data_IF_493344246565
#
_entry.id   IF_493344246565
#
_cell.length_a   1.000
_cell.length_b   1.000
_cell.length_c   1.000
_cell.angle_alpha   90.00
_cell.angle_beta   90.00
_cell.angle_gamma   90.00
#
_symmetry.space_group_name_H-M   'P 1'
#
loop_
_entity.id
_entity.type
_entity.pdbx_description
1 polymer ?
#
# COMPACT_ATOMS: atom_id res chain seq x y z
N UNK A 1 -21.91 17.65 -5.41
CA UNK A 1 -20.84 18.32 -4.28
C UNK A 1 -22.08 18.80 -3.32
N UNK A 2 -21.74 17.93 -2.00
CA UNK A 2 -22.91 18.52 -0.70
C UNK A 2 -22.96 19.85 -0.33
N UNK A 3 -24.11 20.27 -0.34
CA UNK A 3 -24.61 21.77 -0.04
C UNK A 3 -24.32 21.95 1.48
N UNK A 4 -23.84 21.10 2.64
CA UNK A 4 -24.48 21.39 3.97
C UNK A 4 -22.98 21.48 4.36
N UNK A 5 -23.14 21.53 5.62
CA UNK A 5 -22.00 22.17 6.47
C UNK A 5 -21.25 20.34 6.85
N UNK A 6 -19.86 20.81 7.28
CA UNK A 6 -18.92 21.24 7.91
C UNK A 6 -17.85 22.43 7.06
N UNK A 7 -18.72 22.68 6.30
CA UNK A 7 -17.92 23.54 5.11
C UNK A 7 -17.99 25.51 6.17
N UNK A 8 -18.42 25.49 7.57
CA UNK A 8 -18.63 26.38 8.59
C UNK A 8 -17.04 27.21 8.00
N UNK A 9 -17.58 28.49 8.03
CA UNK A 9 -15.92 28.90 8.32
C UNK A 9 -14.79 28.72 9.26
N UNK A 10 -15.23 27.97 9.89
CA UNK A 10 -13.87 27.22 11.37
C UNK A 10 -13.18 26.27 9.94
N UNK A 11 -13.72 25.63 9.50
CA UNK A 11 -12.83 23.86 9.11
C UNK A 11 -12.85 24.22 7.90
N UNK A 12 -11.21 23.90 7.47
CA UNK A 12 -10.58 23.85 6.05
C UNK A 12 -10.19 22.42 5.77
N UNK A 13 -10.56 21.79 4.93
CA UNK A 13 -10.09 20.42 4.22
C UNK A 13 -8.96 20.28 3.77
N UNK A 14 -7.58 19.89 3.98
CA UNK A 14 -6.86 20.27 3.36
C UNK A 14 -6.31 18.64 2.52
N UNK A 15 -6.71 17.32 2.81
CA UNK A 15 -6.82 16.55 2.21
C UNK A 15 -8.14 15.26 2.77
N UNK A 16 -7.15 14.10 2.22
CA UNK A 16 -8.65 13.07 2.08
C UNK A 16 -7.72 11.79 2.59
N UNK A 17 -8.31 10.46 2.50
CA UNK A 17 -7.78 9.66 2.86
C UNK A 17 -8.25 8.69 1.64
N UNK A 18 -7.42 7.04 1.57
CA UNK A 18 -8.12 6.08 0.63
C UNK A 18 -10.06 5.36 1.06
N UNK A 19 -10.30 6.15 1.93
CA UNK A 19 -11.20 5.59 3.13
C UNK A 19 -13.02 6.76 3.21
N UNK A 20 -12.63 7.69 2.17
CA UNK A 20 -13.54 8.43 1.90
C UNK A 20 -13.88 9.10 3.54
N UNK A 21 -12.48 9.38 4.49
CA UNK A 21 -12.29 10.39 6.04
C UNK A 21 -11.60 11.64 5.13
N UNK A 22 -12.01 12.69 5.19
CA UNK A 22 -11.45 13.80 4.94
C UNK A 22 -10.59 14.34 6.08
N UNK A 23 -9.53 15.10 5.51
CA UNK A 23 -8.50 15.90 6.67
C UNK A 23 -8.73 17.22 7.04
N UNK A 24 -9.06 17.82 8.41
CA UNK A 24 -9.51 18.79 8.48
C UNK A 24 -8.38 19.89 9.51
N UNK A 25 -8.41 21.22 8.80
CA UNK A 25 -8.07 22.04 10.48
C UNK A 25 -8.44 23.21 10.69
N UNK A 26 -8.59 23.46 11.74
CA UNK A 26 -9.20 24.86 12.27
C UNK A 26 -8.93 26.00 11.53
N UNK A 27 -9.94 26.81 11.43
CA UNK A 27 -9.23 28.15 10.97
C UNK A 27 -9.42 29.25 12.09
N UNK A 28 -8.35 30.24 12.35
CA UNK A 28 -8.13 30.78 13.36
C UNK A 28 -8.39 30.43 14.90
N UNK A 29 -7.45 29.15 14.70
CA UNK A 29 -7.17 28.61 16.28
C UNK A 29 -6.50 29.41 16.71
N UNK A 30 -6.51 29.53 18.31
CA UNK A 30 -5.32 30.24 19.60
C UNK A 30 -4.15 29.41 19.20
N UNK A 31 -3.31 30.15 19.76
CA UNK A 31 -1.91 29.70 19.99
C UNK A 31 -2.04 28.50 21.36
N UNK A 32 -1.62 27.16 21.06
CA UNK A 32 -1.67 25.86 21.96
C UNK A 32 -3.16 25.26 21.80
N UNK A 33 -3.73 25.73 20.78
CA UNK A 33 -4.82 25.08 20.41
C UNK A 33 -4.72 23.35 19.82
N UNK A 34 -5.37 22.63 20.11
CA UNK A 34 -5.30 21.33 18.92
C UNK A 34 -6.03 21.96 17.57
N UNK A 35 -5.64 21.55 16.38
CA UNK A 35 -6.08 22.44 15.31
C UNK A 35 -5.99 20.79 14.16
N UNK A 36 -6.06 19.97 14.13
CA UNK A 36 -6.27 18.94 12.91
C UNK A 36 -7.21 17.75 13.60
N UNK A 37 -7.68 17.38 12.86
CA UNK A 37 -8.40 16.15 12.89
C UNK A 37 -8.70 15.19 11.40
N UNK A 38 -9.65 14.15 12.00
CA UNK A 38 -9.98 13.29 10.69
C UNK A 38 -11.73 13.83 10.72
N UNK A 39 -12.65 13.74 9.43
CA UNK A 39 -13.94 14.42 9.54
C UNK A 39 -14.62 12.92 8.86
N UNK A 40 -15.34 12.28 8.70
CA UNK A 40 -16.38 11.09 8.00
C UNK A 40 -18.12 11.78 7.60
N UNK A 41 -17.37 12.06 6.45
CA UNK A 41 -18.98 12.77 5.78
C UNK A 41 -20.12 12.08 5.82
N UNK A 42 -20.26 10.55 5.98
CA UNK A 42 -20.98 9.52 5.75
C UNK A 42 -21.84 8.89 7.34
N UNK A 43 -20.45 9.23 7.74
CA UNK A 43 -20.81 8.81 9.42
C UNK A 43 -21.17 10.36 10.13
N UNK A 44 -20.92 11.24 9.99
CA UNK A 44 -20.98 12.56 11.10
C UNK A 44 -21.47 13.85 10.13
N UNK A 45 -21.93 14.35 11.00
CA UNK A 45 -23.06 15.61 10.49
C UNK A 45 -22.15 17.20 10.92
N UNK A 46 -21.01 16.79 11.59
CA UNK A 46 -20.27 18.09 11.82
C UNK A 46 -19.07 17.24 12.20
N UNK A 47 -18.18 18.40 11.31
CA UNK A 47 -16.98 18.16 12.41
C UNK A 47 -16.65 18.35 13.85
N UNK A 48 -16.18 17.29 15.13
CA UNK A 48 -16.32 17.38 15.98
C UNK A 48 -14.97 18.08 16.88
N UNK A 49 -14.10 17.91 17.56
CA UNK A 49 -12.88 18.53 18.40
C UNK A 49 -11.81 18.23 17.44
N UNK A 50 -10.96 19.05 17.14
CA UNK A 50 -9.39 18.86 17.04
C UNK A 50 -8.81 18.13 17.88
N UNK A 51 -8.17 17.47 17.48
CA UNK A 51 -6.81 15.96 18.34
C UNK A 51 -5.80 16.55 18.01
N UNK A 52 -5.06 16.86 16.79
CA UNK A 52 -3.88 16.95 17.22
C UNK A 52 -3.44 18.59 17.34
N UNK A 53 -2.38 18.94 17.79
CA UNK A 53 -1.72 20.15 18.08
C UNK A 53 -0.82 20.83 16.68
N UNK A 54 -0.24 19.79 15.78
CA UNK A 54 0.66 19.79 15.08
C UNK A 54 0.34 19.38 13.54
N UNK A 55 0.77 18.96 12.39
CA UNK A 55 0.47 18.58 11.62
C UNK A 55 1.21 17.04 11.29
N UNK A 56 2.47 17.00 11.44
CA UNK A 56 3.08 16.24 11.97
C UNK A 56 2.73 15.03 12.99
N UNK A 57 2.05 15.56 14.02
CA UNK A 57 1.75 14.47 14.94
C UNK A 57 0.76 13.69 14.42
N UNK A 58 -0.40 14.52 13.50
CA UNK A 58 -1.61 14.45 13.21
C UNK A 58 -0.91 13.19 11.78
N UNK A 59 -0.24 13.59 11.00
CA UNK A 59 0.01 12.21 9.78
C UNK A 59 0.83 11.33 10.22
N UNK A 60 1.91 11.57 11.35
CA UNK A 60 2.20 10.12 11.77
C UNK A 60 1.19 9.36 12.51
N UNK A 61 0.06 9.86 13.26
CA UNK A 61 -0.96 9.11 13.64
C UNK A 61 -1.35 8.44 12.73
N UNK A 62 -1.89 8.88 11.69
CA UNK A 62 -2.45 8.77 10.36
C UNK A 62 -1.37 7.43 9.95
N UNK A 63 -0.44 7.55 9.57
CA UNK A 63 0.49 6.90 9.11
C UNK A 63 0.30 5.33 9.84
N UNK A 64 0.49 5.16 11.51
CA UNK A 64 -0.18 4.13 12.49
C UNK A 64 -1.01 3.36 12.44
N UNK A 65 -1.84 4.46 12.00
CA UNK A 65 -3.25 3.83 11.48
C UNK A 65 -3.67 2.85 10.48
N UNK A 66 -2.80 3.49 9.68
CA UNK A 66 -2.57 2.83 8.17
C UNK A 66 -1.77 1.84 7.70
N UNK A 67 -0.91 1.67 9.10
CA UNK A 67 0.27 0.21 8.91
C UNK A 67 -0.78 -0.70 9.39
N UNK A 68 -1.47 -0.25 10.36
CA UNK A 68 -2.66 -1.37 10.51
C UNK A 68 -3.81 -1.65 9.60
N UNK A 69 -3.63 -0.92 9.10
CA UNK A 69 -4.76 -1.34 7.71
C UNK A 69 -3.71 -2.27 6.88
N UNK A 70 -3.79 -3.60 6.96
CA UNK A 70 -2.90 -4.66 5.93
C UNK A 70 -2.91 -3.84 4.31
N UNK A 71 -1.63 -3.17 3.95
CA UNK A 71 -1.66 -2.73 2.90
C UNK A 71 -1.88 -3.93 1.58
N UNK A 72 -3.08 -3.96 1.24
CA UNK A 72 -4.09 -4.83 0.16
C UNK A 72 -3.74 -4.65 -1.17
N UNK A 73 -3.79 -3.06 -1.09
CA UNK A 73 -3.71 -2.74 -1.97
C UNK A 73 -2.41 -2.68 -3.38
N UNK A 74 -1.07 -2.67 -2.40
CA UNK A 74 -0.05 -2.43 -2.92
C UNK A 74 -0.05 -4.03 -3.50
N UNK A 75 0.67 -4.28 -4.53
CA UNK A 75 1.05 -5.16 -5.60
C UNK A 75 2.91 -5.07 -5.69
N UNK A 76 3.51 -6.37 -5.26
CA UNK A 76 4.35 -6.50 -5.81
C UNK A 76 4.80 -7.84 -7.23
N UNK A 77 5.58 -6.96 -7.93
CA UNK A 77 6.22 -8.12 -9.18
C UNK A 77 7.26 -9.10 -8.76
N UNK A 78 7.31 -10.18 -9.28
CA UNK A 78 7.74 -11.22 -8.27
C UNK A 78 9.05 -11.45 -9.48
N UNK A 79 9.91 -11.06 -9.53
CA UNK A 79 11.16 -11.07 -10.49
C UNK A 79 11.80 -12.36 -9.68
N UNK A 80 12.31 -13.35 -10.71
CA UNK A 80 13.53 -14.42 -10.31
C UNK A 80 14.79 -13.63 -10.96
N UNK A 81 16.00 -13.89 -10.87
CA UNK A 81 17.44 -13.37 -10.70
C UNK A 81 18.61 -14.46 -11.25
N UNK A 82 18.27 -15.74 -10.29
CA UNK A 82 19.33 -16.74 -10.14
C UNK A 82 18.44 -17.75 -9.98
N UNK A 83 19.47 -18.79 -10.87
CA UNK A 83 19.64 -20.69 -10.82
C UNK A 83 18.62 -20.77 -9.57
N UNK A 84 17.68 -21.68 -9.76
CA UNK A 84 17.64 -21.82 -8.22
C UNK A 84 16.49 -23.58 -8.68
N UNK A 85 16.41 -24.43 -7.59
CA UNK A 85 16.52 -26.11 -7.85
C UNK A 85 14.77 -25.98 -8.25
N UNK A 86 14.54 -27.40 -8.67
CA UNK A 86 12.57 -26.94 -8.69
C UNK A 86 12.01 -26.99 -7.59
N UNK A 87 12.64 -27.78 -6.18
CA UNK A 87 12.36 -28.28 -5.04
C UNK A 87 11.83 -26.38 -4.02
N UNK A 88 13.01 -26.05 -4.44
CA UNK A 88 12.66 -24.52 -3.96
C UNK A 88 12.15 -23.86 -4.80
N UNK A 89 11.80 -23.81 -6.06
CA UNK A 89 11.38 -22.91 -6.68
C UNK A 89 9.79 -23.23 -6.75
N UNK A 90 9.39 -24.47 -6.43
CA UNK A 90 8.28 -25.19 -5.78
C UNK A 90 7.71 -24.51 -4.62
N UNK A 91 8.60 -24.18 -3.59
CA UNK A 91 8.57 -23.81 -2.39
C UNK A 91 8.48 -22.14 -2.03
N UNK A 92 9.45 -21.81 -3.18
CA UNK A 92 9.23 -19.98 -3.42
C UNK A 92 7.64 -20.00 -4.07
N UNK A 93 6.85 -20.92 -5.05
CA UNK A 93 5.61 -20.54 -5.54
C UNK A 93 4.56 -20.93 -4.69
N UNK A 94 4.60 -21.24 -3.40
CA UNK A 94 3.58 -21.84 -2.64
C UNK A 94 3.68 -20.52 -1.53
N UNK A 95 4.95 -20.80 -1.01
CA UNK A 95 5.14 -19.54 0.59
C UNK A 95 4.52 -18.20 -0.21
N UNK A 96 5.08 -17.59 -1.39
CA UNK A 96 4.46 -16.16 -2.09
C UNK A 96 2.95 -16.65 -2.29
N UNK A 97 2.61 -17.27 -2.61
CA UNK A 97 0.86 -17.95 -3.11
C UNK A 97 0.87 -17.52 -5.12
N UNK A 98 1.51 -17.35 -5.21
CA UNK A 98 2.04 -17.39 -6.82
C UNK A 98 1.06 -18.14 -7.70
N UNK A 99 0.15 -17.04 -8.17
CA UNK A 99 -0.85 -17.32 -9.20
C UNK A 99 -0.44 -18.26 -10.74
N UNK A 100 0.55 -18.73 -10.51
CA UNK A 100 1.35 -19.67 -11.82
C UNK A 100 1.29 -20.87 -11.63
N UNK A 101 1.00 -21.42 -13.20
CA UNK A 101 1.05 -23.10 -12.84
C UNK A 101 2.27 -23.18 -13.31
N UNK A 102 2.32 -24.20 -12.74
CA UNK A 102 3.94 -25.49 -12.50
C UNK A 102 4.38 -25.61 -13.86
N UNK A 103 4.01 -25.48 -14.84
CA UNK A 103 4.65 -25.30 -16.66
C UNK A 103 5.37 -24.38 -16.67
N UNK A 104 4.38 -23.19 -16.68
CA UNK A 104 4.39 -21.92 -16.91
C UNK A 104 6.14 -21.43 -15.99
N UNK A 105 5.52 -21.71 -14.39
CA UNK A 105 6.73 -21.58 -13.27
C UNK A 105 8.20 -22.00 -14.51
N UNK A 106 7.95 -23.35 -14.43
CA UNK A 106 9.08 -24.28 -15.33
C UNK A 106 9.48 -23.04 -16.35
N UNK A 107 8.95 -22.76 -17.21
CA UNK A 107 9.34 -22.29 -18.42
C UNK A 107 9.50 -21.25 -18.21
N UNK A 108 9.55 -19.78 -17.17
CA UNK A 108 9.69 -18.69 -16.92
C UNK A 108 11.46 -18.69 -15.78
N UNK A 109 11.56 -19.63 -15.44
CA UNK A 109 12.55 -19.91 -14.19
C UNK A 109 13.99 -20.65 -15.33
N UNK A 110 13.64 -20.95 -16.75
CA UNK A 110 14.80 -21.27 -17.59
C UNK A 110 15.59 -20.25 -18.32
N UNK A 111 15.15 -18.40 -18.49
CA UNK A 111 15.18 -17.43 -18.42
C UNK A 111 15.45 -16.54 -17.19
N UNK A 112 16.58 -16.02 -17.38
CA UNK A 112 17.13 -14.77 -16.08
C UNK A 112 16.78 -13.66 -16.65
N UNK A 113 16.63 -12.16 -16.29
CA UNK A 113 15.74 -12.91 -15.17
C UNK A 113 14.49 -13.01 -15.55
N UNK A 114 13.62 -13.05 -14.94
CA UNK A 114 12.70 -13.48 -15.54
C UNK A 114 11.08 -12.73 -14.29
N UNK A 115 10.14 -12.59 -15.20
CA UNK A 115 8.73 -11.92 -14.14
C UNK A 115 7.91 -13.53 -13.95
N UNK A 116 7.98 -14.05 -12.73
CA UNK A 116 6.62 -15.21 -12.13
C UNK A 116 5.60 -14.25 -11.66
N UNK A 117 5.51 -13.51 -11.25
CA UNK A 117 3.73 -12.93 -11.62
C UNK A 117 4.19 -11.76 -10.39
N UNK A 118 2.21 -11.65 -10.01
CA UNK A 118 2.25 -10.26 -9.36
C UNK A 118 2.10 -11.29 -7.75
N UNK A 119 2.55 -10.44 -6.84
CA UNK A 119 1.55 -10.73 -5.37
C UNK A 119 1.69 -9.62 -4.60
N UNK A 120 0.61 -9.83 -3.22
CA UNK A 120 0.40 -8.66 -2.53
C UNK A 120 1.26 -8.53 -1.47
N UNK A 121 1.16 -7.23 -0.91
CA UNK A 121 2.34 -6.56 0.27
C UNK A 121 2.61 -7.56 1.58
N UNK A 122 1.35 -8.38 1.62
CA UNK A 122 1.48 -9.56 2.69
C UNK A 122 2.12 -10.80 2.35
N UNK A 123 2.14 -10.91 1.33
CA UNK A 123 3.07 -12.41 0.49
C UNK A 123 4.72 -11.46 0.20
N UNK A 124 4.72 -10.56 0.28
CA UNK A 124 5.86 -9.88 0.17
C UNK A 124 6.30 -10.51 1.16
N UNK A 125 5.57 -9.32 2.37
CA UNK A 125 6.39 -9.59 3.59
C UNK A 125 6.55 -10.55 4.40
N UNK A 126 5.78 -11.51 4.21
CA UNK A 126 6.23 -12.92 4.28
C UNK A 126 7.94 -13.52 3.72
N UNK A 127 8.16 -12.87 2.84
CA UNK A 127 9.81 -13.12 2.74
C UNK A 127 10.70 -12.11 3.47
N UNK A 128 10.00 -11.17 4.12
CA UNK A 128 10.81 -10.90 4.98
C UNK A 128 10.84 -11.37 6.52
N UNK A 129 10.24 -12.50 6.62
CA UNK A 129 11.04 -13.54 8.04
C UNK A 129 11.90 -14.14 8.17
N UNK A 130 12.46 -14.42 9.22
CA UNK A 130 13.82 -15.09 8.97
C UNK A 130 13.67 -16.65 8.71
N UNK A 131 12.24 -17.10 8.91
CA UNK A 131 12.42 -18.44 7.91
C UNK A 131 12.61 -18.49 6.83
N UNK A 132 12.17 -17.47 5.72
CA UNK A 132 12.17 -17.51 4.37
C UNK A 132 13.12 -16.11 3.92
N UNK A 133 13.79 -16.07 4.33
CA UNK A 133 14.64 -15.11 3.75
C UNK A 133 15.84 -15.74 2.69
N UNK A 134 16.07 -16.67 2.83
CA UNK A 134 16.60 -18.24 1.51
C UNK A 134 15.63 -17.31 0.11
N UNK A 135 14.82 -16.93 0.24
CA UNK A 135 13.46 -16.16 -1.12
C UNK A 135 14.74 -15.18 -1.83
N UNK A 136 15.23 -14.28 -1.21
CA UNK A 136 15.68 -13.22 -1.26
C UNK A 136 16.79 -13.34 -2.21
N UNK A 137 17.83 -14.90 -2.06
CA UNK A 137 18.72 -15.06 -2.96
C UNK A 137 18.28 -15.51 -4.42
N UNK A 138 17.27 -15.86 -4.54
CA UNK A 138 16.50 -16.05 -5.75
C UNK A 138 15.83 -14.89 -6.17
N UNK A 139 15.04 -14.21 -5.70
CA UNK A 139 13.77 -13.79 -6.03
C UNK A 139 14.06 -11.97 -5.60
N UNK A 140 13.51 -11.04 -6.22
CA UNK A 140 13.28 -9.56 -5.69
C UNK A 140 11.86 -9.06 -6.44
N UNK A 141 11.70 -8.51 -5.04
CA UNK A 141 10.07 -7.78 -5.58
C UNK A 141 10.24 -6.58 -5.76
N UNK A 142 9.85 -5.95 -7.19
CA UNK A 142 9.53 -4.38 -7.64
C UNK A 142 8.13 -3.85 -7.33
N UNK A 143 7.99 -3.23 -6.50
CA UNK A 143 6.93 -2.48 -6.46
C UNK A 143 5.79 -2.11 -7.26
N UNK A 144 4.58 -2.56 -7.29
CA UNK A 144 3.61 -2.11 -8.59
C UNK A 144 2.92 -0.78 -8.00
N UNK A 145 3.59 0.57 -8.31
CA UNK A 145 2.90 1.88 -8.34
C UNK A 145 1.64 1.60 -9.38
N UNK A 146 0.49 1.62 -8.86
CA UNK A 146 -0.45 1.82 -9.80
C UNK A 146 -1.20 0.66 -10.32
N UNK A 147 -2.11 -0.37 -9.86
CA UNK A 147 -3.53 -0.91 -10.68
C UNK A 147 -4.58 0.45 -10.80
N UNK A 148 -4.65 0.84 -11.79
CA UNK A 148 -5.84 1.72 -11.91
C UNK A 148 -6.96 1.32 -11.69
N UNK A 149 -8.63 1.65 -11.39
CA UNK A 149 -9.37 1.08 -11.22
C UNK A 149 -10.04 0.70 -12.38
N UNK A 150 -9.47 0.66 -13.67
CA UNK A 150 -9.44 -0.98 -14.56
C UNK A 150 -8.31 -1.91 -15.09
N UNK A 151 -7.72 -1.96 -13.67
CA UNK A 151 -6.41 -3.07 -13.60
C UNK A 151 -5.88 -3.25 -15.01
N UNK A 152 -5.50 -1.99 -16.10
CA UNK A 152 -4.25 -1.99 -16.29
C UNK A 152 -3.33 -1.93 -16.41
N UNK A 153 -2.62 -3.02 -16.27
CA UNK A 153 -0.89 -3.00 -16.19
C UNK A 153 0.24 -2.26 -17.01
N UNK A 154 0.66 -1.42 -16.15
CA UNK A 154 1.96 -0.68 -16.95
C UNK A 154 3.04 -1.36 -16.78
N UNK A 155 3.49 -1.57 -18.55
CA UNK A 155 4.85 -2.40 -18.43
C UNK A 155 5.88 -2.12 -18.35
N UNK A 156 6.66 -1.53 -17.39
CA UNK A 156 7.89 -1.24 -17.14
C UNK A 156 8.82 -1.64 -18.28
N UNK A 157 9.01 -0.99 -19.02
CA UNK A 157 10.16 -1.61 -20.42
C UNK A 157 11.20 -1.15 -19.70
N UNK A 158 12.31 -2.06 -19.45
CA UNK A 158 13.99 -1.54 -19.22
C UNK A 158 14.62 -1.92 -20.43
N UNK A 159 14.63 -0.94 -20.77
CA UNK A 159 16.03 -0.26 -21.88
C UNK A 159 17.09 -0.94 -21.47
N UNK A 160 17.96 -1.80 -22.06
CA UNK A 160 18.69 -2.47 -22.51
C UNK A 160 19.98 -1.31 -21.75
#
# INVERSE_FOLDING_TARGET
MSQYPPFNNEWLVFGRDKYFSYWVCKLNAQKGENVYTTWDHEMEETVDKATYSSLVEFLSDCEKDYDDFEDTATTYTVVIYNKVSLSTLMLIKNILELQISSKELLEKAKNYPSILGVVSHKSMKKADDKTYEFIKKYVRFNRCDCLDEKGKEWTINFSR
#
